data_IF_660143574555
#
_entry.id   IF_660143574555
#
_cell.length_a   1.000
_cell.length_b   1.000
_cell.length_c   1.000
_cell.angle_alpha   90.00
_cell.angle_beta   90.00
_cell.angle_gamma   90.00
#
_symmetry.space_group_name_H-M   'P 1'
#
loop_
_entity.id
_entity.type
_entity.pdbx_description
1 polymer ?
#
# COMPACT_ATOMS: atom_id res chain seq x y z
N UNK A 1 40.63 8.17 3.70
CA UNK A 1 39.60 9.41 3.46
C UNK A 1 38.22 8.67 3.13
N UNK A 2 37.80 7.83 2.29
CA UNK A 2 36.61 7.54 1.62
C UNK A 2 35.45 6.68 2.41
N UNK A 3 35.74 6.58 3.21
CA UNK A 3 34.50 6.05 4.46
C UNK A 3 34.36 7.09 5.07
N UNK A 4 34.39 8.01 5.50
CA UNK A 4 33.85 9.41 6.00
C UNK A 4 33.21 10.38 4.99
N UNK A 5 33.42 10.11 3.57
CA UNK A 5 32.51 10.58 2.87
C UNK A 5 31.20 10.19 2.19
N UNK A 6 31.42 8.72 2.12
CA UNK A 6 30.37 8.12 2.12
C UNK A 6 29.63 8.30 3.26
N UNK A 7 30.00 7.87 4.53
CA UNK A 7 29.08 8.08 5.68
C UNK A 7 28.06 9.36 5.56
N UNK A 8 28.66 10.77 5.61
CA UNK A 8 28.60 12.51 5.49
C UNK A 8 26.82 11.95 4.21
N UNK A 9 27.44 11.46 3.13
CA UNK A 9 26.50 11.59 1.96
C UNK A 9 25.27 10.66 2.00
N UNK A 10 24.99 9.48 3.07
CA UNK A 10 24.33 8.90 3.24
C UNK A 10 23.52 9.39 4.49
N UNK A 11 24.23 10.45 5.53
CA UNK A 11 23.92 11.16 6.45
C UNK A 11 22.45 12.57 5.84
N UNK A 12 23.07 13.10 4.82
CA UNK A 12 22.39 14.15 4.22
C UNK A 12 21.62 13.42 3.01
N UNK A 13 21.63 12.55 2.82
CA UNK A 13 20.38 11.59 1.81
C UNK A 13 19.18 11.23 2.42
N UNK A 14 19.57 10.90 4.00
CA UNK A 14 18.54 10.35 5.12
C UNK A 14 17.59 11.65 5.44
N UNK A 15 18.70 12.39 5.96
CA UNK A 15 18.23 14.01 5.86
C UNK A 15 16.87 14.42 5.24
N UNK A 16 17.60 14.64 3.63
CA UNK A 16 16.84 15.33 2.67
C UNK A 16 15.58 13.77 2.63
N UNK A 17 15.41 12.93 2.56
CA UNK A 17 14.34 11.98 1.99
C UNK A 17 13.28 12.40 3.44
N UNK A 18 13.79 12.22 4.84
CA UNK A 18 12.91 12.58 6.08
C UNK A 18 12.47 14.40 6.04
N UNK A 19 12.82 14.74 5.32
CA UNK A 19 11.98 16.22 4.97
C UNK A 19 11.54 16.31 4.05
N UNK A 20 11.42 15.49 2.51
CA UNK A 20 10.84 15.87 1.06
C UNK A 20 9.38 14.81 1.99
N UNK A 21 9.38 13.71 2.79
CA UNK A 21 7.85 13.34 3.45
C UNK A 21 7.36 14.11 4.08
N UNK A 22 8.02 14.98 5.32
CA UNK A 22 7.23 15.47 6.23
C UNK A 22 6.84 17.04 5.19
N UNK A 23 6.92 17.30 4.20
CA UNK A 23 6.79 18.15 3.66
C UNK A 23 5.90 18.11 2.27
N UNK A 24 5.38 16.50 2.39
CA UNK A 24 4.19 15.92 1.32
C UNK A 24 3.30 15.56 2.58
N UNK A 25 3.58 14.87 3.79
CA UNK A 25 2.01 14.73 4.85
C UNK A 25 1.83 16.70 5.31
N UNK A 26 2.68 17.67 5.35
CA UNK A 26 2.33 18.99 5.72
C UNK A 26 0.93 19.39 4.63
N UNK A 27 1.80 18.94 3.14
CA UNK A 27 0.73 19.82 2.29
C UNK A 27 -0.66 18.60 1.95
N UNK A 28 -0.50 17.49 2.30
CA UNK A 28 -2.02 16.77 2.21
C UNK A 28 -2.89 16.81 3.63
N UNK A 29 -2.69 17.75 3.85
CA UNK A 29 -3.12 18.59 5.02
C UNK A 29 -3.57 19.86 5.15
N UNK A 30 -3.45 20.20 4.64
CA UNK A 30 -3.23 21.94 4.38
C UNK A 30 -3.03 22.35 3.10
N UNK A 31 -3.23 23.99 2.96
CA UNK A 31 -3.33 24.43 1.79
C UNK A 31 -2.43 25.56 2.10
N UNK A 32 -1.44 25.43 1.30
CA UNK A 32 -0.12 26.39 1.48
C UNK A 32 0.33 27.52 0.26
N UNK A 33 0.64 28.16 0.50
CA UNK A 33 0.44 29.23 -0.44
C UNK A 33 2.07 30.02 -0.79
N UNK A 34 2.07 29.49 0.20
CA UNK A 34 3.96 30.29 0.74
C UNK A 34 5.20 29.50 1.41
N UNK A 35 6.31 29.76 0.96
CA UNK A 35 7.35 28.58 1.17
C UNK A 35 7.83 28.87 2.67
N UNK A 36 7.77 29.81 2.61
CA UNK A 36 7.95 30.73 4.36
C UNK A 36 6.79 29.35 5.39
N UNK A 37 5.70 29.39 5.12
CA UNK A 37 4.72 28.56 5.94
C UNK A 37 5.10 27.27 6.09
N UNK A 38 5.42 26.28 4.92
CA UNK A 38 5.92 25.48 5.17
C UNK A 38 7.56 24.99 5.69
N UNK A 39 8.12 25.99 5.71
CA UNK A 39 9.17 26.18 6.04
C UNK A 39 9.38 26.40 8.19
N UNK A 40 7.93 26.87 8.30
CA UNK A 40 7.89 26.95 9.60
C UNK A 40 6.85 25.77 10.25
N UNK A 41 6.16 24.89 9.51
CA UNK A 41 5.57 23.84 9.63
C UNK A 41 6.84 22.55 9.93
N UNK A 42 7.47 22.68 9.34
CA UNK A 42 8.88 22.03 8.96
C UNK A 42 10.04 22.34 10.85
N UNK A 43 9.83 23.32 10.69
CA UNK A 43 11.08 24.14 12.15
C UNK A 43 9.67 23.15 13.68
N UNK A 44 8.11 23.13 13.44
CA UNK A 44 7.80 22.75 14.46
C UNK A 44 7.92 21.12 14.46
N UNK A 45 8.33 20.38 13.64
CA UNK A 45 8.54 19.21 13.58
C UNK A 45 9.50 19.04 13.97
N UNK A 46 11.07 19.76 14.28
CA UNK A 46 12.57 19.89 14.50
C UNK A 46 13.03 19.50 13.75
N UNK A 47 12.78 20.03 12.23
CA UNK A 47 13.52 19.75 10.71
C UNK A 47 13.64 21.19 10.66
N UNK A 48 14.99 21.56 10.92
CA UNK A 48 15.62 22.88 10.51
C UNK A 48 16.30 23.17 9.28
N UNK A 49 15.50 24.11 7.96
CA UNK A 49 15.99 24.05 6.37
C UNK A 49 15.31 25.37 6.20
N UNK A 50 15.88 26.20 5.31
CA UNK A 50 15.52 27.63 4.65
C UNK A 50 14.51 27.08 3.38
N UNK A 51 14.15 28.66 3.37
CA UNK A 51 13.03 28.75 2.04
C UNK A 51 13.61 28.25 0.53
N UNK A 52 15.07 28.35 0.21
CA UNK A 52 15.19 28.21 -0.81
C UNK A 52 15.52 26.42 -1.12
N UNK A 53 16.18 25.92 -0.05
CA UNK A 53 15.92 24.27 0.35
C UNK A 53 14.15 24.07 0.01
N UNK A 54 13.73 24.17 0.66
CA UNK A 54 12.25 23.90 0.31
C UNK A 54 11.56 24.13 -0.89
N UNK A 55 11.85 25.14 -0.90
CA UNK A 55 11.57 25.21 -2.79
C UNK A 55 12.20 24.84 -3.95
N UNK A 56 13.71 23.87 -3.99
CA UNK A 56 14.10 22.96 -4.16
C UNK A 56 13.46 21.58 -3.77
N UNK A 57 13.17 20.97 -2.84
CA UNK A 57 12.55 20.18 -2.58
C UNK A 57 11.35 20.10 -3.18
N UNK A 58 10.27 21.36 -3.14
CA UNK A 58 8.82 21.24 -3.99
C UNK A 58 9.49 20.83 -4.90
N UNK A 59 10.08 21.43 -5.95
CA UNK A 59 10.35 20.93 -8.03
C UNK A 59 10.73 19.92 -7.49
N UNK A 60 11.14 19.23 -6.87
CA UNK A 60 11.88 17.81 -6.75
C UNK A 60 10.76 16.66 -6.73
N UNK A 61 9.94 17.06 -5.73
CA UNK A 61 8.97 16.33 -5.55
C UNK A 61 7.67 16.58 -6.36
N UNK A 62 7.53 17.56 -7.69
CA UNK A 62 6.78 17.81 -8.59
C UNK A 62 5.49 18.91 -8.05
N UNK A 63 5.25 19.42 -6.66
CA UNK A 63 4.69 20.18 -6.33
C UNK A 63 4.83 21.59 -7.32
N UNK A 64 3.73 21.90 -7.65
CA UNK A 64 3.53 23.24 -8.43
C UNK A 64 2.04 24.16 -8.03
N UNK A 65 1.88 25.27 -8.03
CA UNK A 65 1.07 26.08 -7.81
C UNK A 65 -0.51 26.26 -8.86
N UNK A 66 -1.48 25.61 -7.66
CA UNK A 66 -2.51 25.45 -8.64
C UNK A 66 -3.10 26.92 -8.88
N UNK A 67 -4.49 27.12 -9.74
CA UNK A 67 -5.02 28.37 -9.83
C UNK A 67 -5.40 29.43 -8.68
N UNK A 68 -5.78 28.76 -7.77
CA UNK A 68 -5.60 30.03 -6.36
C UNK A 68 -3.68 30.11 -5.92
N UNK A 69 -3.25 29.60 -6.28
CA UNK A 69 -1.95 29.80 -5.82
C UNK A 69 -1.34 28.78 -4.45
N UNK A 70 -1.85 28.17 -4.69
CA UNK A 70 -1.41 26.86 -3.18
C UNK A 70 -0.75 25.95 -4.14
N UNK A 71 0.10 25.13 -3.40
CA UNK A 71 1.01 23.93 -3.67
C UNK A 71 0.32 22.66 -3.75
N UNK A 72 0.04 22.10 -5.04
CA UNK A 72 -0.84 21.04 -5.20
C UNK A 72 0.39 20.03 -6.39
N UNK A 73 0.03 18.58 -5.93
CA UNK A 73 0.72 17.67 -6.88
C UNK A 73 0.04 17.67 -7.99
N UNK A 74 0.09 17.50 -9.29
CA UNK A 74 -0.46 17.33 -10.33
C UNK A 74 -0.92 15.65 -10.34
N UNK A 75 -1.78 14.86 -10.82
CA UNK A 75 -2.98 14.12 -10.93
C UNK A 75 -1.43 12.99 -11.12
N UNK A 76 -0.47 12.99 -12.25
CA UNK A 76 0.46 11.82 -12.51
C UNK A 76 1.18 12.01 -11.59
N UNK A 77 1.83 12.84 -10.77
CA UNK A 77 2.69 12.65 -9.63
C UNK A 77 2.20 11.93 -8.91
N UNK A 78 0.93 12.31 -8.12
CA UNK A 78 0.21 11.80 -7.34
C UNK A 78 0.35 10.50 -7.40
N UNK A 79 -0.39 9.98 -8.96
CA UNK A 79 -0.20 8.23 -8.79
C UNK A 79 0.81 7.73 -8.60
N UNK A 80 1.87 8.56 -9.59
CA UNK A 80 3.26 7.48 -9.02
C UNK A 80 3.40 7.51 -7.46
N UNK A 81 3.54 8.35 -6.67
CA UNK A 81 3.61 8.49 -5.37
C UNK A 81 3.19 7.49 -4.98
N UNK A 82 1.61 7.40 -5.04
CA UNK A 82 1.05 6.43 -4.52
C UNK A 82 1.04 4.69 -4.95
N UNK A 83 1.83 4.69 -5.93
CA UNK A 83 2.33 3.54 -6.67
C UNK A 83 3.54 3.12 -5.83
N UNK A 84 3.97 4.25 -5.95
CA UNK A 84 5.44 3.64 -4.89
C UNK A 84 5.68 3.10 -3.47
N UNK A 85 4.28 3.74 -2.85
CA UNK A 85 4.00 3.49 -1.63
C UNK A 85 3.28 2.13 -1.31
N UNK A 86 2.18 1.78 -2.59
CA UNK A 86 1.41 0.58 -2.42
C UNK A 86 3.23 -0.58 -3.28
N UNK A 87 3.76 -0.37 -3.87
CA UNK A 87 4.89 -0.92 -4.17
C UNK A 87 5.51 -1.80 -2.34
N UNK A 88 5.86 -0.63 -1.70
CA UNK A 88 6.22 -0.53 -0.85
C UNK A 88 5.64 -1.23 0.17
N UNK A 89 4.21 -1.35 0.40
CA UNK A 89 3.39 -2.39 1.33
C UNK A 89 3.35 -3.32 0.80
N UNK A 90 3.26 -3.55 0.06
CA UNK A 90 3.14 -5.18 -0.98
C UNK A 90 4.64 -6.16 -0.73
N UNK A 91 5.85 -5.13 -0.58
CA UNK A 91 6.95 -5.41 -0.48
C UNK A 91 7.61 -5.77 0.92
N UNK A 92 7.00 -5.21 1.62
CA UNK A 92 7.77 -4.92 3.48
C UNK A 92 6.52 -5.89 3.95
N UNK A 93 5.64 -5.60 3.50
CA UNK A 93 4.64 -6.68 4.57
C UNK A 93 4.61 -8.50 4.14
N UNK A 94 3.84 -9.43 4.89
CA UNK A 94 3.39 -10.65 4.71
C UNK A 94 1.96 -10.66 3.84
N UNK A 95 2.16 -9.24 2.68
CA UNK A 95 1.38 -9.50 2.07
C UNK A 95 1.27 -10.53 0.95
N UNK A 96 0.26 -11.65 0.46
CA UNK A 96 0.46 -12.98 -0.88
C UNK A 96 -0.45 -11.65 -1.76
N UNK A 97 0.03 -12.12 -2.94
CA UNK A 97 -0.93 -11.75 -4.07
C UNK A 97 -1.49 -13.29 -4.79
N UNK A 98 -2.21 -13.50 -5.27
CA UNK A 98 -3.06 -14.40 -6.26
C UNK A 98 -3.29 -13.93 -7.14
N UNK A 99 -2.62 -14.40 -8.58
CA UNK A 99 -2.63 -13.88 -9.88
C UNK A 99 -3.96 -14.33 -10.92
N UNK A 100 -4.04 -15.63 -10.15
CA UNK A 100 -4.91 -16.49 -11.17
C UNK A 100 -6.64 -17.14 -9.88
N UNK A 101 -7.55 -16.44 -9.35
CA UNK A 101 -8.27 -16.87 -8.47
C UNK A 101 -9.54 -17.41 -9.15
N UNK A 102 -9.70 -19.10 -8.37
CA UNK A 102 -11.08 -19.83 -8.76
C UNK A 102 -11.84 -19.73 -8.16
N UNK A 103 -13.16 -19.28 -8.70
CA UNK A 103 -14.45 -19.36 -7.29
C UNK A 103 -14.96 -20.26 -7.67
N UNK A 104 -15.72 -20.94 -6.60
CA UNK A 104 -16.51 -22.39 -6.35
C UNK A 104 -17.80 -21.84 -5.24
N UNK A 105 -18.99 -22.41 -6.25
CA UNK A 105 -20.11 -22.04 -5.08
C UNK A 105 -20.72 -23.55 -4.10
N UNK A 106 -21.03 -23.57 -2.95
CA UNK A 106 -21.43 -24.87 -2.27
C UNK A 106 -22.89 -24.13 -1.49
N UNK A 107 -23.59 -25.29 -2.19
CA UNK A 107 -25.19 -25.01 -1.37
C UNK A 107 -24.77 -26.17 -0.38
N UNK A 108 -25.63 -26.18 0.96
CA UNK A 108 -25.55 -26.15 1.67
C UNK A 108 -26.77 -26.78 2.54
N UNK A 109 -27.09 -27.61 3.36
CA UNK A 109 -28.09 -27.50 4.78
C UNK A 109 -27.61 -26.08 5.62
N UNK A 110 -29.01 -25.44 6.27
CA UNK A 110 -28.78 -24.45 7.10
C UNK A 110 -28.33 -24.92 8.34
N UNK A 111 -27.19 -23.89 8.70
CA UNK A 111 -26.18 -24.05 9.81
C UNK A 111 -25.03 -25.17 9.79
N UNK A 112 -24.96 -25.49 8.50
CA UNK A 112 -23.63 -26.28 7.93
C UNK A 112 -22.87 -25.80 7.51
N UNK A 113 -22.64 -24.40 7.21
CA UNK A 113 -21.65 -23.95 6.23
C UNK A 113 -20.41 -23.60 6.70
N UNK A 114 -20.30 -23.11 8.04
CA UNK A 114 -19.67 -23.19 8.94
C UNK A 114 -18.72 -24.06 9.18
N UNK A 115 -19.46 -25.40 9.71
CA UNK A 115 -18.30 -26.33 9.72
C UNK A 115 -17.57 -27.05 8.54
N UNK A 116 -18.28 -27.05 7.54
CA UNK A 116 -17.56 -27.48 5.94
C UNK A 116 -17.04 -26.48 5.63
N UNK A 117 -16.71 -24.87 5.42
CA UNK A 117 -16.28 -23.95 5.42
C UNK A 117 -14.59 -24.36 6.32
N UNK A 118 -14.61 -24.48 7.66
CA UNK A 118 -13.90 -24.96 8.42
C UNK A 118 -12.93 -25.90 7.81
N UNK A 119 -13.25 -27.40 7.52
CA UNK A 119 -13.29 -28.20 7.52
C UNK A 119 -12.39 -28.09 6.07
N UNK A 120 -12.79 -27.39 5.00
CA UNK A 120 -12.40 -27.27 3.71
C UNK A 120 -10.83 -26.41 4.12
N UNK A 121 -10.67 -25.23 5.09
CA UNK A 121 -9.70 -24.34 4.58
C UNK A 121 -8.77 -24.93 5.56
N UNK A 122 -8.77 -26.47 6.70
CA UNK A 122 -8.40 -27.10 7.17
C UNK A 122 -7.43 -28.10 6.67
N UNK A 123 -8.17 -28.83 5.58
CA UNK A 123 -7.58 -30.05 4.46
C UNK A 123 -6.81 -29.48 3.29
N UNK A 124 -7.21 -28.45 2.67
CA UNK A 124 -6.84 -27.60 1.94
C UNK A 124 -6.13 -26.38 2.02
N UNK A 125 -5.08 -26.33 2.95
CA UNK A 125 -4.45 -25.20 3.56
C UNK A 125 -3.16 -24.65 2.71
N UNK A 126 -3.61 -23.68 2.14
CA UNK A 126 -2.56 -23.38 0.64
C UNK A 126 -2.90 -22.79 -0.58
N UNK A 127 -4.36 -23.77 -0.71
CA UNK A 127 -4.81 -23.82 -1.69
C UNK A 127 -6.39 -22.74 -1.51
N UNK A 128 -6.44 -23.04 -0.60
CA UNK A 128 -7.89 -21.77 -0.36
C UNK A 128 -6.97 -20.40 0.19
N UNK A 129 -7.32 -19.45 -0.43
CA UNK A 129 -7.56 -18.61 -0.16
C UNK A 129 -8.67 -17.66 0.38
N UNK A 130 -9.89 -17.89 0.36
CA UNK A 130 -11.17 -17.39 1.55
C UNK A 130 -11.89 -18.18 1.19
N UNK A 131 -13.09 -18.25 2.54
CA UNK A 131 -14.28 -18.80 1.95
C UNK A 131 -15.38 -17.16 2.97
N UNK A 132 -16.45 -17.22 1.94
CA UNK A 132 -17.06 -15.87 2.97
C UNK A 132 -18.82 -16.93 2.77
N UNK A 133 -19.38 -17.16 4.14
CA UNK A 133 -19.98 -17.98 4.52
C UNK A 133 -21.40 -17.33 4.65
N UNK A 134 -22.63 -17.97 4.27
CA UNK A 134 -23.84 -17.71 4.89
C UNK A 134 -24.48 -18.88 5.54
N UNK A 135 -25.70 -18.87 5.48
CA UNK A 135 -26.79 -19.44 6.72
C UNK A 135 -26.52 -21.24 6.18
N UNK A 136 -26.82 -20.80 4.68
CA UNK A 136 -26.52 -22.46 4.05
C UNK A 136 -25.85 -22.62 2.73
N UNK A 137 -24.93 -21.47 2.40
CA UNK A 137 -24.09 -21.80 1.11
C UNK A 137 -22.85 -21.01 1.51
N UNK A 138 -21.62 -21.39 0.69
CA UNK A 138 -20.21 -20.94 0.78
C UNK A 138 -19.56 -20.37 -0.72
N UNK A 139 -18.68 -19.52 -0.97
CA UNK A 139 -18.25 -18.98 -1.79
C UNK A 139 -17.00 -19.23 -1.58
N UNK A 140 -16.46 -19.86 -2.35
CA UNK A 140 -14.86 -20.17 -1.76
C UNK A 140 -13.84 -19.83 -2.90
N UNK A 141 -13.05 -19.13 -2.18
CA UNK A 141 -12.02 -18.59 -3.58
C UNK A 141 -10.56 -19.45 -3.53
N UNK A 142 -10.19 -19.96 -4.12
CA UNK A 142 -8.73 -20.83 -4.44
C UNK A 142 -7.84 -20.28 -5.18
N UNK A 143 -6.75 -20.79 -4.99
CA UNK A 143 -5.40 -20.45 -5.81
C UNK A 143 -5.65 -21.42 -6.98
N UNK A 144 -5.54 -20.82 -8.27
CA UNK A 144 -5.94 -21.36 -9.54
C UNK A 144 -4.72 -22.38 -10.19
N UNK A 145 -3.15 -21.90 -9.66
CA UNK A 145 -2.32 -23.01 -10.11
C UNK A 145 -2.15 -23.78 -9.23
N UNK A 146 -2.34 -24.04 -7.64
CA UNK A 146 -2.53 -24.85 -6.82
C UNK A 146 -3.71 -25.98 -6.53
N UNK A 147 -4.86 -25.74 -7.18
CA UNK A 147 -5.74 -26.60 -7.43
C UNK A 147 -5.64 -27.86 -7.43
N UNK A 148 -5.88 -29.29 -7.28
CA UNK A 148 -5.73 -30.42 -7.16
C UNK A 148 -6.94 -30.97 -7.84
N UNK A 149 -6.55 -32.01 -8.33
CA UNK A 149 -7.57 -33.05 -8.57
C UNK A 149 -8.34 -33.38 -7.60
N UNK A 150 -8.00 -33.91 -6.40
CA UNK A 150 -8.17 -34.03 -5.21
C UNK A 150 -9.38 -32.56 -4.72
N UNK A 151 -9.14 -31.97 -5.00
CA UNK A 151 -9.72 -30.30 -4.62
C UNK A 151 -10.91 -30.50 -5.50
N UNK A 152 -10.45 -30.61 -6.54
CA UNK A 152 -12.00 -30.81 -7.55
C UNK A 152 -12.83 -31.60 -7.68
N UNK A 153 -12.18 -32.81 -7.13
CA UNK A 153 -13.52 -33.97 -6.92
C UNK A 153 -14.77 -33.56 -5.57
N UNK A 154 -14.68 -32.45 -4.69
CA UNK A 154 -15.73 -31.93 -3.63
C UNK A 154 -16.55 -31.09 -4.46
N UNK A 155 -16.17 -31.07 -6.21
CA UNK A 155 -16.97 -30.19 -6.77
C UNK A 155 -17.77 -30.80 -8.11
N UNK A 156 -17.34 -32.05 -8.23
CA UNK A 156 -17.69 -33.32 -8.83
C UNK A 156 -19.03 -34.03 -8.58
N UNK A 157 -19.90 -33.41 -8.40
CA UNK A 157 -21.16 -34.33 -7.71
C UNK A 157 -21.06 -34.90 -9.01
N UNK A 158 -21.71 -36.52 -8.37
CA UNK A 158 -22.36 -37.79 -9.11
C UNK A 158 -23.52 -37.04 -9.19
#
# INVERSE_FOLDING_TARGET
MDSNIKSINKQRSSAKSTRQKSIRLILERNDFSRHEDIVFELKKQGIDTSQSTVQRDLKELGFKKNSYGFFELSYKEQKKYNLDILYELLHSSDAATCGHVKTFFIKTDKGKAQEISMLIEEVFKGIVLKTIIDQDSIVLFADGDEVSDEFLELFDGE
#
